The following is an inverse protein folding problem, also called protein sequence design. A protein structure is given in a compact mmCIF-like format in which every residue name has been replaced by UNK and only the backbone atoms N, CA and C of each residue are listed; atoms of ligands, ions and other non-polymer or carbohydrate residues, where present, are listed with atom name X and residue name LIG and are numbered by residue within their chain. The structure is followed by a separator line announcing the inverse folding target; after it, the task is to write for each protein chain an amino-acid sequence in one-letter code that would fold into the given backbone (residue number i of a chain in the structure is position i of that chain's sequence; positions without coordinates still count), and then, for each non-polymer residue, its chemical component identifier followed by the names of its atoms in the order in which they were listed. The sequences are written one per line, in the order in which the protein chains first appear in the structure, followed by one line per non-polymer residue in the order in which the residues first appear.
data_IF_026419257846
#
_entry.id   IF_026419257846
#
_cell.length_a   1.000
_cell.length_b   1.000
_cell.length_c   1.000
_cell.angle_alpha   90.00
_cell.angle_beta   90.00
_cell.angle_gamma   90.00
#
_symmetry.space_group_name_H-M   'P 1'
#
loop_
_entity.id
_entity.type
_entity.pdbx_description
1 polymer ?
#
# COMPACT_ATOMS: atom_id res chain seq x y z
N UNK A 1 -27.36 -28.10 -30.76
CA UNK A 1 -25.92 -27.84 -31.08
C UNK A 1 -25.18 -26.46 -31.03
N UNK A 2 -26.25 -25.65 -31.79
CA UNK A 2 -25.64 -24.05 -32.01
C UNK A 2 -25.93 -23.47 -30.47
N UNK A 3 -27.09 -23.96 -29.65
CA UNK A 3 -27.73 -23.18 -28.44
C UNK A 3 -26.43 -23.55 -27.29
N UNK A 4 -25.97 -24.67 -27.12
CA UNK A 4 -24.83 -24.92 -26.29
C UNK A 4 -23.50 -24.37 -26.59
N UNK A 5 -23.35 -24.18 -28.04
CA UNK A 5 -21.75 -23.16 -28.31
C UNK A 5 -22.52 -21.84 -28.09
N UNK A 6 -23.46 -21.65 -27.78
CA UNK A 6 -23.30 -20.40 -27.78
C UNK A 6 -23.32 -19.57 -26.18
N UNK A 7 -24.11 -20.42 -25.54
CA UNK A 7 -24.34 -20.32 -23.69
C UNK A 7 -22.27 -20.71 -23.33
N UNK A 8 -21.63 -21.53 -23.94
CA UNK A 8 -20.10 -21.61 -23.87
C UNK A 8 -19.64 -20.63 -23.81
N UNK A 9 -20.23 -19.81 -24.90
CA UNK A 9 -19.44 -18.79 -25.32
C UNK A 9 -19.51 -17.36 -24.81
N UNK A 10 -20.76 -17.03 -24.08
CA UNK A 10 -21.30 -16.25 -23.05
C UNK A 10 -20.74 -16.68 -21.89
N UNK A 11 -20.67 -17.88 -21.43
CA UNK A 11 -19.92 -18.63 -19.76
C UNK A 11 -18.14 -17.92 -20.00
N UNK A 12 -17.42 -18.26 -21.00
CA UNK A 12 -16.32 -17.74 -20.99
C UNK A 12 -16.24 -16.14 -21.15
N UNK A 13 -17.08 -15.42 -21.68
CA UNK A 13 -16.35 -14.40 -22.18
C UNK A 13 -16.88 -13.84 -20.62
N UNK A 14 -18.23 -13.98 -19.54
CA UNK A 14 -18.34 -13.60 -18.00
C UNK A 14 -17.18 -14.05 -17.47
N UNK A 15 -16.56 -15.53 -17.39
CA UNK A 15 -15.15 -15.40 -17.08
C UNK A 15 -14.17 -14.38 -16.97
N UNK A 16 -13.84 -13.97 -18.05
CA UNK A 16 -12.93 -13.84 -18.32
C UNK A 16 -12.90 -12.26 -18.19
N UNK A 17 -13.86 -11.38 -18.30
CA UNK A 17 -14.26 -10.25 -17.24
C UNK A 17 -14.44 -10.26 -16.15
N UNK A 18 -14.59 -10.95 -15.41
CA UNK A 18 -14.29 -11.62 -14.12
C UNK A 18 -13.03 -11.68 -13.51
N UNK A 19 -12.31 -12.64 -14.21
CA UNK A 19 -10.73 -12.34 -14.26
C UNK A 19 -10.11 -11.15 -14.23
N UNK A 20 -10.23 -10.31 -15.13
CA UNK A 20 -9.12 -9.19 -15.23
C UNK A 20 -10.01 -7.91 -14.30
N UNK A 21 -11.24 -7.97 -14.32
CA UNK A 21 -12.18 -6.83 -12.99
C UNK A 21 -11.31 -7.42 -11.87
N UNK A 22 -11.13 -8.84 -11.52
CA UNK A 22 -10.41 -9.34 -10.04
C UNK A 22 -8.74 -9.06 -9.78
N UNK A 23 -8.11 -8.76 -11.32
CA UNK A 23 -7.10 -8.69 -11.56
C UNK A 23 -6.60 -7.34 -10.67
N UNK A 24 -7.43 -6.40 -11.56
CA UNK A 24 -7.59 -4.82 -11.61
C UNK A 24 -7.59 -4.86 -9.88
N UNK A 25 -8.88 -4.92 -9.14
CA UNK A 25 -8.73 -5.03 -7.96
C UNK A 25 -8.52 -5.21 -7.16
N UNK A 26 -7.51 -6.33 -7.54
CA UNK A 26 -6.84 -6.66 -6.48
C UNK A 26 -5.13 -5.77 -6.61
N UNK A 27 -4.75 -5.43 -7.57
CA UNK A 27 -3.70 -4.71 -7.88
C UNK A 27 -4.17 -3.15 -6.82
N UNK A 28 -4.91 -2.97 -7.43
CA UNK A 28 -5.34 -1.68 -7.08
C UNK A 28 -5.46 -1.70 -5.50
N UNK A 29 -6.31 -2.28 -4.71
CA UNK A 29 -6.32 -2.43 -3.42
C UNK A 29 -5.19 -2.89 -2.80
N UNK A 30 -4.20 -4.00 -3.68
CA UNK A 30 -2.57 -3.66 -2.92
C UNK A 30 -1.58 -2.60 -3.32
N UNK A 31 -2.15 -1.62 -3.72
CA UNK A 31 -1.46 -0.23 -3.89
C UNK A 31 -0.85 0.04 -5.00
N UNK A 32 -1.19 -0.87 -6.22
CA UNK A 32 -0.32 -0.82 -7.40
C UNK A 32 -0.50 0.38 -7.75
N UNK A 33 0.36 0.91 -9.32
CA UNK A 33 0.53 2.06 -9.50
C UNK A 33 -0.87 1.52 -10.57
N UNK A 34 -1.36 3.30 -11.33
CA UNK A 34 -2.33 2.86 -11.32
C UNK A 34 -2.41 2.11 -13.36
N UNK A 35 -1.28 2.67 -13.74
CA UNK A 35 -0.71 1.88 -14.99
C UNK A 35 -0.61 0.66 -15.11
N UNK A 36 0.11 0.35 -14.55
CA UNK A 36 0.06 -1.43 -14.31
C UNK A 36 -1.21 -2.35 -13.96
N UNK A 37 -2.42 -1.32 -13.33
CA UNK A 37 -3.58 -2.11 -13.49
C UNK A 37 -4.31 -2.07 -14.49
N UNK A 38 -3.85 -1.32 -15.13
CA UNK A 38 -4.81 -0.56 -16.45
C UNK A 38 -3.84 -1.65 -17.78
N UNK A 39 -2.63 -2.03 -18.03
CA UNK A 39 -1.85 -2.34 -18.62
C UNK A 39 -1.87 -4.05 -18.29
N UNK A 40 -1.79 -4.82 -17.02
CA UNK A 40 -2.81 -6.20 -17.08
C UNK A 40 -4.42 -5.97 -16.91
N UNK A 41 -5.35 -5.49 -16.82
CA UNK A 41 -6.66 -5.74 -17.65
C UNK A 41 -6.32 -5.61 -18.98
N UNK A 42 -5.80 -5.11 -19.97
CA UNK A 42 -5.84 -4.99 -21.10
C UNK A 42 -4.98 -6.41 -21.57
N UNK A 43 -4.28 -6.50 -20.89
CA UNK A 43 -3.21 -7.86 -21.36
C UNK A 43 -4.38 -8.97 -21.16
N UNK A 44 -4.56 -9.12 -20.27
CA UNK A 44 -5.74 -10.35 -19.64
C UNK A 44 -6.79 -10.25 -20.96
N UNK A 45 -7.35 -9.28 -21.00
CA UNK A 45 -8.67 -9.05 -22.40
C UNK A 45 -8.61 -9.68 -23.84
N UNK A 46 -6.54 -8.61 -24.14
CA UNK A 46 -6.35 -9.66 -25.22
C UNK A 46 -5.95 -10.78 -25.44
N UNK A 47 -5.54 -11.58 -24.29
CA UNK A 47 -4.96 -12.63 -23.88
C UNK A 47 -6.37 -14.02 -24.53
N UNK A 48 -7.33 -13.04 -24.34
CA UNK A 48 -8.96 -14.15 -24.47
C UNK A 48 -9.32 -13.57 -25.70
N UNK A 49 -8.79 -12.80 -26.67
CA UNK A 49 -9.15 -12.20 -28.08
C UNK A 49 -10.74 -11.17 -27.82
N UNK A 50 -10.18 -10.18 -26.88
CA UNK A 50 -11.22 -9.31 -26.30
C UNK A 50 -9.93 -8.26 -27.05
N UNK A 51 -10.15 -7.42 -28.15
CA UNK A 51 -9.05 -6.39 -28.77
C UNK A 51 -9.54 -5.05 -28.34
N UNK A 52 -10.44 -4.53 -28.50
CA UNK A 52 -11.09 -3.38 -28.87
C UNK A 52 -11.77 -3.14 -27.56
N UNK A 53 -10.82 -2.77 -26.19
CA UNK A 53 -11.26 -2.71 -25.29
C UNK A 53 -10.68 -1.39 -24.30
N UNK A 54 -11.00 -0.95 -23.05
CA UNK A 54 -11.00 0.23 -22.42
C UNK A 54 -10.52 -0.17 -21.36
N UNK A 55 -9.58 0.13 -20.28
CA UNK A 55 -9.36 -0.06 -18.71
C UNK A 55 -9.06 1.42 -17.87
N UNK A 56 -10.15 2.00 -17.51
CA UNK A 56 -9.46 2.96 -16.45
C UNK A 56 -9.99 2.80 -15.11
N UNK A 57 -8.48 3.17 -14.22
CA UNK A 57 -7.85 2.57 -13.22
C UNK A 57 -7.88 3.94 -12.19
N UNK A 58 -9.05 4.30 -11.55
CA UNK A 58 -8.86 5.51 -10.40
C UNK A 58 -8.62 4.69 -8.79
N UNK A 59 -8.18 5.77 -7.77
CA UNK A 59 -8.34 5.11 -6.32
C UNK A 59 -8.96 4.70 -5.82
N UNK A 60 -10.99 4.74 -6.16
CA UNK A 60 -12.05 4.29 -5.90
C UNK A 60 -12.76 3.43 -6.72
N UNK A 61 -12.19 3.62 -7.88
CA UNK A 61 -12.91 2.72 -8.94
C UNK A 61 -12.09 1.83 -10.13
N UNK A 62 -12.25 0.77 -10.72
CA UNK A 62 -12.05 0.27 -11.77
C UNK A 62 -13.00 -0.09 -12.61
N UNK A 63 -12.83 0.67 -13.88
CA UNK A 63 -13.71 0.29 -15.06
C UNK A 63 -13.36 -0.18 -16.30
N UNK A 64 -14.11 -1.13 -16.77
CA UNK A 64 -13.87 -1.79 -18.25
C UNK A 64 -14.71 -2.03 -19.11
N UNK A 65 -14.31 -1.17 -19.96
CA UNK A 65 -15.53 -1.53 -21.47
C UNK A 65 -15.12 -1.69 -22.78
N UNK A 66 -15.81 -2.73 -23.47
CA UNK A 66 -15.34 -2.89 -24.86
C UNK A 66 -16.22 -1.93 -26.07
N UNK A 67 -15.34 -1.21 -26.68
CA UNK A 67 -15.48 -0.72 -27.60
C UNK A 67 -16.85 -1.03 -28.63
N UNK A 68 -18.00 0.01 -29.31
CA UNK A 68 -19.27 -0.18 -29.82
C UNK A 68 -20.05 -1.70 -29.35
N UNK A 69 -19.63 -1.92 -27.92
CA UNK A 69 -20.47 -2.68 -27.40
C UNK A 69 -21.58 -1.82 -25.90
N UNK A 70 -22.13 -2.39 -25.40
CA UNK A 70 -23.05 -1.93 -24.39
C UNK A 70 -22.30 -2.74 -23.05
N UNK A 71 -21.67 -3.37 -23.29
CA UNK A 71 -20.25 -3.74 -22.57
C UNK A 71 -19.53 -3.06 -21.32
N UNK A 72 -19.33 -3.00 -20.01
CA UNK A 72 -19.34 -2.06 -18.95
C UNK A 72 -19.50 -2.89 -18.16
N UNK A 73 -18.41 -3.12 -17.44
CA UNK A 73 -18.18 -3.16 -15.74
C UNK A 73 -17.20 -2.26 -14.68
N UNK A 74 -17.94 -1.69 -13.40
CA UNK A 74 -17.23 -1.46 -12.64
C UNK A 74 -17.20 -1.84 -11.67
N UNK A 75 -16.02 -1.77 -10.66
CA UNK A 75 -15.82 -2.21 -9.37
C UNK A 75 -14.80 -1.13 -8.61
N UNK A 76 -16.58 -0.25 -7.28
CA UNK A 76 -15.76 0.31 -6.66
C UNK A 76 -14.64 -0.28 -5.57
N UNK A 77 -13.84 0.37 -5.09
CA UNK A 77 -13.04 0.32 -4.63
C UNK A 77 -13.24 0.98 -3.24
N UNK A 78 -13.21 -0.22 -1.83
CA UNK A 78 -13.68 1.13 -0.54
C UNK A 78 -12.83 0.54 0.64
N UNK A 79 -11.11 -0.02 0.01
CA UNK A 79 -9.96 0.39 1.35
C UNK A 79 -8.69 -0.21 0.24
N UNK A 80 -8.07 0.61 0.39
CA UNK A 80 -6.48 0.13 0.15
C UNK A 80 -5.33 -0.03 0.96
N UNK A 81 -4.41 -1.30 1.01
CA UNK A 81 -3.80 -0.91 2.05
C UNK A 81 -2.38 -1.92 0.74
N UNK A 82 -1.29 -1.10 0.99
CA UNK A 82 0.09 -1.31 0.38
C UNK A 82 0.63 -2.89 0.45
N UNK A 83 0.39 -3.62 -0.31
CA UNK A 83 1.03 -5.00 -0.33
C UNK A 83 2.18 -5.38 -1.84
N UNK A 84 3.17 -5.66 -1.70
CA UNK A 84 4.00 -5.82 -2.35
C UNK A 84 3.47 -7.05 -2.96
N UNK A 85 4.00 -7.94 -1.96
CA UNK A 85 3.64 -9.74 -2.77
C UNK A 85 2.30 -9.77 -2.95
N UNK A 86 1.11 -8.75 -3.10
CA UNK A 86 -0.14 -8.96 -3.67
C UNK A 86 -0.18 -8.66 -4.71
N UNK A 87 0.73 -7.46 -4.74
CA UNK A 87 0.58 -7.03 -6.23
C UNK A 87 1.80 -8.11 -7.04
N UNK A 88 2.87 -8.42 -6.76
CA UNK A 88 3.92 -9.61 -7.56
C UNK A 88 3.20 -10.81 -7.76
N UNK A 89 2.18 -11.80 -6.95
CA UNK A 89 1.34 -12.80 -6.89
C UNK A 89 0.30 -12.48 -8.18
N UNK A 90 -0.77 -11.64 -8.10
CA UNK A 90 -1.35 -11.23 -9.15
C UNK A 90 -0.78 -11.21 -10.47
N UNK A 91 0.07 -10.03 -10.62
CA UNK A 91 1.04 -10.33 -11.99
C UNK A 91 1.61 -11.18 -12.49
N UNK A 92 1.90 -12.26 -11.62
CA UNK A 92 2.13 -13.87 -11.68
C UNK A 92 1.63 -14.36 -12.67
N UNK A 93 0.12 -14.61 -12.13
CA UNK A 93 -1.14 -15.30 -12.72
C UNK A 93 -1.64 -14.48 -13.77
N UNK A 94 -1.43 -12.83 -13.66
CA UNK A 94 -1.67 -12.41 -15.28
C UNK A 94 -0.63 -12.49 -16.45
N UNK A 95 0.92 -13.02 -16.09
CA UNK A 95 1.92 -13.26 -17.15
C UNK A 95 1.24 -15.13 -17.25
N UNK A 96 1.39 -15.75 -16.40
CA UNK A 96 1.08 -17.33 -16.31
C UNK A 96 -0.39 -17.39 -17.30
N UNK A 97 -1.49 -16.85 -17.53
CA UNK A 97 -2.21 -16.43 -18.16
C UNK A 97 -2.27 -16.29 -19.38
N UNK A 98 -1.43 -15.04 -19.51
CA UNK A 98 -1.00 -14.58 -21.09
C UNK A 98 -0.49 -15.54 -21.96
N UNK A 99 0.77 -16.34 -21.23
CA UNK A 99 1.87 -17.03 -21.79
C UNK A 99 0.77 -18.31 -22.53
N UNK A 100 -0.07 -18.73 -21.72
CA UNK A 100 -1.30 -20.01 -21.92
C UNK A 100 -0.36 -20.76 -20.88
N UNK A 101 0.11 -20.75 -20.11
CA UNK A 101 0.59 -21.68 -18.98
C UNK A 101 -0.54 -22.17 -17.95
N UNK A 102 -1.58 -21.15 -17.84
CA UNK A 102 -2.85 -21.76 -16.79
C UNK A 102 -3.73 -21.20 -17.98
N UNK A 103 -5.10 -22.02 -17.59
CA UNK A 103 -6.46 -21.98 -17.78
C UNK A 103 -6.85 -20.80 -17.07
N UNK A 104 -8.07 -20.34 -17.99
CA UNK A 104 -9.08 -19.20 -17.29
C UNK A 104 -9.84 -19.09 -16.25
N UNK A 105 -9.65 -20.43 -15.91
CA UNK A 105 -10.65 -21.15 -14.94
C UNK A 105 -9.01 -21.10 -14.01
N UNK A 106 -7.95 -21.67 -14.08
CA UNK A 106 -7.08 -21.62 -13.03
C UNK A 106 -6.80 -20.40 -12.22
N UNK A 107 -6.65 -19.44 -13.41
CA UNK A 107 -6.29 -17.92 -12.88
C UNK A 107 -7.64 -17.32 -11.97
N UNK A 108 -8.46 -17.69 -12.51
CA UNK A 108 -9.59 -17.01 -11.29
C UNK A 108 -9.64 -17.83 -10.03
N UNK A 109 -9.34 -18.90 -10.34
CA UNK A 109 -9.35 -19.97 -8.98
C UNK A 109 -8.07 -18.86 -7.80
N UNK A 110 -6.83 -18.85 -8.32
CA UNK A 110 -5.60 -18.68 -7.99
C UNK A 110 -5.93 -17.16 -7.19
N UNK A 111 -6.88 -16.31 -7.93
CA UNK A 111 -6.82 -14.85 -7.83
C UNK A 111 -7.85 -15.12 -6.46
N UNK A 112 -8.97 -15.66 -6.83
CA UNK A 112 -9.76 -15.69 -5.38
C UNK A 112 -9.46 -16.66 -4.19
N UNK A 113 -8.05 -17.46 -4.25
CA UNK A 113 -7.32 -17.57 -3.01
C UNK A 113 -6.51 -16.62 -2.47
N UNK A 114 -6.05 -15.87 -3.29
CA UNK A 114 -5.30 -14.49 -3.15
C UNK A 114 -5.88 -13.05 -2.92
N UNK A 115 -7.24 -13.12 -2.84
CA UNK A 115 -8.32 -12.07 -2.50
C UNK A 115 -8.28 -12.82 -0.75
N UNK A 116 -8.31 -14.20 -0.49
CA UNK A 116 -8.87 -14.70 0.56
C UNK A 116 -7.68 -14.16 1.43
N UNK A 117 -6.20 -14.22 1.22
CA UNK A 117 -4.89 -14.72 1.48
C UNK A 117 -4.81 -12.99 2.81
N UNK A 118 -4.34 -13.88 4.18
CA UNK A 118 -4.62 -12.71 5.33
C UNK A 118 -2.94 -12.22 4.90
N UNK A 119 -2.58 -10.86 5.52
CA UNK A 119 -1.46 -11.09 5.64
C UNK A 119 -0.51 -11.59 6.59
N UNK A 120 0.52 -11.73 5.99
CA UNK A 120 1.69 -12.82 6.35
C UNK A 120 1.95 -12.45 8.11
N UNK A 121 2.22 -10.96 8.54
CA UNK A 121 2.58 -10.48 9.92
C UNK A 121 1.65 -10.21 10.61
N UNK A 122 2.06 -10.37 11.75
CA UNK A 122 1.01 -9.97 13.25
C UNK A 122 1.41 -8.67 13.82
N UNK A 123 0.94 -7.95 14.43
CA UNK A 123 0.72 -6.66 15.03
C UNK A 123 2.50 -6.74 15.58
N UNK A 124 2.92 -7.96 16.65
CA UNK A 124 3.71 -8.26 17.06
C UNK A 124 5.00 -8.31 16.02
N UNK A 125 4.76 -8.86 15.04
CA UNK A 125 6.11 -9.49 14.09
C UNK A 125 6.02 -7.94 13.55
N UNK A 126 5.49 -7.20 13.37
CA UNK A 126 5.57 -5.90 12.40
C UNK A 126 6.06 -5.27 13.85
N UNK A 127 5.49 -4.36 14.96
CA UNK A 127 6.90 -3.91 16.04
C UNK A 127 7.56 -4.19 16.16
N UNK A 128 7.67 -5.84 15.89
CA UNK A 128 9.25 -6.01 16.79
C UNK A 128 10.40 -5.47 15.15
N UNK A 129 9.98 -5.67 14.07
CA UNK A 129 10.63 -5.42 12.70
C UNK A 129 11.05 -4.20 12.77
N UNK A 130 9.77 -3.46 13.04
CA UNK A 130 10.15 -1.56 13.10
C UNK A 130 11.42 -1.57 14.62
N UNK A 131 11.17 -1.80 15.50
CA UNK A 131 11.37 -1.80 16.67
C UNK A 131 13.25 -2.37 16.20
N UNK A 132 13.45 -3.07 15.22
CA UNK A 132 14.74 -3.34 14.89
C UNK A 132 15.21 -2.34 13.82
N UNK A 133 14.17 -2.26 13.25
CA UNK A 133 15.06 -1.19 12.12
C UNK A 133 15.51 0.38 12.44
N UNK A 134 14.60 0.81 13.41
CA UNK A 134 14.92 2.35 13.53
C UNK A 134 16.71 2.77 14.50
N UNK A 135 16.88 1.85 15.11
CA UNK A 135 18.86 2.11 15.20
C UNK A 135 19.56 2.03 13.95
N UNK A 136 19.09 1.58 12.84
CA UNK A 136 20.25 1.42 11.58
C UNK A 136 19.73 2.95 10.87
N UNK A 137 18.23 3.35 11.08
CA UNK A 137 17.82 4.49 10.23
C UNK A 137 19.08 5.84 11.18
N UNK A 138 19.03 5.56 12.59
CA UNK A 138 19.57 6.62 13.58
C UNK A 138 21.27 7.29 12.99
N UNK A 139 21.13 5.56 12.59
CA UNK A 139 22.80 5.71 13.11
C UNK A 139 23.46 5.77 11.54
N UNK A 140 22.39 5.85 10.20
CA UNK A 140 22.61 6.38 8.86
C UNK A 140 22.24 7.54 9.11
N UNK A 141 21.72 8.57 9.54
CA UNK A 141 21.11 9.77 10.14
C UNK A 141 23.15 10.48 10.36
N UNK A 142 24.03 9.21 11.31
CA UNK A 142 25.05 9.82 12.14
C UNK A 142 24.82 10.04 13.48
N UNK A 143 23.83 9.24 13.67
CA UNK A 143 23.73 9.01 15.06
C UNK A 143 24.55 8.03 15.70
N UNK A 144 25.02 7.95 17.16
CA UNK A 144 25.83 7.23 17.82
C UNK A 144 24.82 5.77 18.38
N UNK A 145 25.81 5.31 19.26
CA UNK A 145 25.03 3.80 19.71
C UNK A 145 23.63 4.44 20.57
N UNK A 146 24.41 5.04 21.29
CA UNK A 146 23.05 5.84 22.80
C UNK A 146 21.82 6.37 21.38
N UNK A 147 21.85 6.97 20.95
CA UNK A 147 21.16 7.60 20.07
C UNK A 147 20.10 6.13 18.87
N UNK A 148 20.53 4.96 19.04
CA UNK A 148 20.21 4.09 18.14
C UNK A 148 19.71 3.01 19.49
N UNK A 149 19.96 2.85 20.49
CA UNK A 149 19.37 2.14 21.79
C UNK A 149 17.87 3.05 22.08
N UNK A 150 18.01 4.58 21.87
CA UNK A 150 16.68 5.72 21.97
C UNK A 150 15.86 5.62 20.95
N UNK A 151 16.55 4.98 19.56
CA UNK A 151 15.59 4.97 18.81
C UNK A 151 14.53 3.76 18.67
N UNK A 152 15.17 2.64 19.01
CA UNK A 152 14.53 1.14 19.47
C UNK A 152 13.74 1.48 20.72
N UNK A 153 13.70 2.06 21.67
CA UNK A 153 12.81 2.37 23.01
C UNK A 153 11.42 3.45 22.33
N UNK A 154 12.08 4.51 21.33
CA UNK A 154 11.10 5.41 21.12
C UNK A 154 10.29 4.47 19.98
N UNK A 155 10.78 3.93 18.78
CA UNK A 155 10.14 2.80 17.57
C UNK A 155 9.35 1.84 18.35
N UNK A 156 9.52 1.14 19.91
CA UNK A 156 8.92 -0.21 20.67
C UNK A 156 7.50 0.56 21.06
N UNK A 157 7.47 1.41 21.56
CA UNK A 157 6.50 2.28 22.47
C UNK A 157 5.61 3.16 21.22
N UNK A 158 6.05 4.09 20.56
CA UNK A 158 5.28 4.84 19.86
C UNK A 158 4.42 4.24 18.39
N UNK A 159 5.14 3.00 17.69
CA UNK A 159 4.59 2.06 17.08
C UNK A 159 3.91 1.01 17.83
N UNK A 160 3.72 0.57 18.85
CA UNK A 160 2.87 -0.16 19.68
C UNK A 160 1.48 0.74 19.82
N UNK A 161 1.81 2.19 20.31
CA UNK A 161 0.74 2.95 20.47
C UNK A 161 0.10 3.49 19.31
N UNK A 162 0.34 3.49 18.01
CA UNK A 162 -0.12 4.37 16.68
C UNK A 162 -1.24 3.23 16.14
N UNK A 163 -0.43 1.73 16.64
CA UNK A 163 -1.76 0.10 16.18
C UNK A 163 -2.63 0.44 16.79
N UNK A 164 -2.74 0.85 18.44
CA UNK A 164 -3.49 0.75 19.27
C UNK A 164 -4.61 1.87 18.58
N UNK A 165 -3.62 3.45 18.67
CA UNK A 165 -5.14 4.19 17.53
C UNK A 165 -5.43 3.67 16.82
N UNK A 166 -4.69 3.25 15.92
CA UNK A 166 -5.44 3.02 14.51
C UNK A 166 -6.68 1.36 14.87
N UNK A 167 -6.49 0.95 15.39
CA UNK A 167 -8.19 -0.21 15.88
C UNK A 167 -9.24 0.66 16.25
N UNK A 168 -9.28 1.65 17.07
CA UNK A 168 -10.37 2.88 17.84
C UNK A 168 -10.30 2.98 16.70
N UNK A 169 -9.39 4.32 16.27
CA UNK A 169 -9.80 5.18 15.26
C UNK A 169 -9.79 5.28 14.05
N UNK A 170 -8.97 4.47 12.81
CA UNK A 170 -8.81 4.15 12.06
C UNK A 170 -8.45 5.47 11.20
N UNK A 171 -8.10 5.99 11.57
CA UNK A 171 -7.51 7.57 10.64
C UNK A 171 -6.63 7.73 10.64
N UNK A 172 -5.86 7.43 9.09
CA UNK A 172 -4.06 7.52 9.20
C UNK A 172 -3.60 8.67 9.62
N UNK A 173 -4.25 10.01 9.29
CA UNK A 173 -3.67 10.86 10.09
C UNK A 173 -3.57 11.19 11.68
N UNK A 174 -4.18 10.73 12.09
CA UNK A 174 -4.43 10.71 13.36
C UNK A 174 -3.70 9.78 14.46
N UNK A 175 -3.45 8.46 13.69
CA UNK A 175 -2.11 7.25 14.08
C UNK A 175 -0.61 7.46 13.85
N UNK A 176 -0.95 8.15 13.19
CA UNK A 176 0.85 8.80 12.57
C UNK A 176 1.07 10.15 13.53
N UNK A 177 0.10 11.30 13.67
CA UNK A 177 0.31 12.18 14.79
C UNK A 177 0.32 11.03 16.51
N UNK A 178 0.24 10.66 16.58
CA UNK A 178 -0.25 9.95 17.57
C UNK A 178 0.99 8.97 18.07
N UNK A 179 1.60 8.38 16.72
CA UNK A 179 3.06 7.30 17.25
C UNK A 179 4.36 8.63 16.72
N UNK A 180 4.25 9.41 16.01
CA UNK A 180 4.59 10.54 16.22
C UNK A 180 5.28 11.11 17.55
N UNK A 181 4.04 11.80 18.00
CA UNK A 181 4.08 12.20 19.53
C UNK A 181 4.53 11.17 20.49
N UNK A 182 4.56 10.39 20.37
CA UNK A 182 5.27 9.16 21.16
C UNK A 182 6.82 9.25 20.99
N UNK A 183 6.88 8.85 19.48
CA UNK A 183 8.32 9.19 19.51
C UNK A 183 9.28 10.67 19.93
N UNK A 184 9.08 11.67 19.81
CA UNK A 184 9.29 12.53 20.37
C UNK A 184 8.99 12.65 21.58
N UNK A 185 8.08 12.62 22.39
CA UNK A 185 8.50 12.70 23.94
C UNK A 185 9.65 11.42 24.52
N UNK A 186 9.58 10.22 23.85
CA UNK A 186 10.39 9.39 24.19
C UNK A 186 11.92 9.83 24.28
N UNK A 187 11.98 10.48 22.64
CA UNK A 187 13.09 10.66 22.54
C UNK A 187 13.63 12.17 23.00
N UNK A 188 13.17 13.08 23.62
CA UNK A 188 13.73 14.01 24.37
C UNK A 188 13.39 13.81 26.01
N UNK A 189 12.70 12.37 26.49
CA UNK A 189 13.30 11.74 27.79
C UNK A 189 14.71 11.14 27.48
N UNK A 190 14.90 10.48 26.62
CA UNK A 190 15.95 9.99 26.00
C UNK A 190 17.36 11.02 26.46
N UNK A 191 17.40 11.95 25.50
CA UNK A 191 18.18 13.18 25.27
C UNK A 191 18.40 13.63 26.60
N UNK A 192 17.29 13.65 27.20
CA UNK A 192 17.52 14.54 28.96
C UNK A 192 18.08 14.26 29.89
N UNK A 193 17.95 12.51 30.36
CA UNK A 193 18.10 11.82 31.23
C UNK A 193 18.23 10.69 31.29
N UNK A 194 18.50 9.74 30.31
CA UNK A 194 19.72 9.08 30.11
C UNK A 194 21.23 9.42 30.30
N UNK A 195 21.92 10.85 30.49
CA UNK A 195 23.30 11.02 30.66
C UNK A 195 24.25 10.38 29.63
N UNK A 196 23.81 10.19 29.00
CA UNK A 196 24.60 9.72 27.40
C UNK A 196 24.68 11.07 26.23
N UNK A 197 26.16 10.81 25.22
CA UNK A 197 25.94 11.97 24.47
C UNK A 197 25.10 11.54 23.23
N UNK A 198 23.29 12.13 23.32
CA UNK A 198 22.30 11.60 22.59
C UNK A 198 21.67 12.70 21.97
N UNK A 199 20.66 12.53 20.37
CA UNK A 199 20.74 13.59 20.39
C UNK A 199 19.01 13.08 20.11
N UNK A 200 18.12 14.41 20.62
CA UNK A 200 16.43 13.53 20.25
C UNK A 200 16.24 13.73 18.80
N UNK A 201 16.82 14.96 18.22
CA UNK A 201 16.36 14.48 16.66
C UNK A 201 16.71 13.53 15.90
N UNK A 202 17.71 13.29 16.26
CA UNK A 202 18.43 12.06 15.63
C UNK A 202 17.91 10.49 16.10
N UNK A 203 17.49 10.31 17.12
CA UNK A 203 16.42 9.56 17.82
C UNK A 203 14.83 9.69 16.81
N UNK A 204 14.48 10.71 16.80
CA UNK A 204 13.49 10.99 15.96
C UNK A 204 13.56 10.72 14.66
N UNK A 205 14.63 11.07 13.97
CA UNK A 205 14.65 10.46 12.54
C UNK A 205 15.04 9.33 12.29
N UNK A 206 15.12 8.24 13.37
CA UNK A 206 15.14 7.31 12.98
C UNK A 206 14.24 6.64 13.40
N UNK A 207 13.24 7.24 14.64
CA UNK A 207 12.26 5.82 14.84
C UNK A 207 11.03 6.89 14.19
N UNK A 208 11.09 7.48 13.37
CA UNK A 208 9.85 8.27 12.46
C UNK A 208 9.50 7.35 11.28
N UNK A 209 10.85 6.83 10.56
CA UNK A 209 11.21 5.88 9.78
C UNK A 209 9.91 5.24 9.12
N UNK A 210 9.99 4.17 9.74
CA UNK A 210 8.95 3.07 9.65
C UNK A 210 7.60 3.83 9.00
N UNK A 211 6.85 4.74 9.33
CA UNK A 211 5.46 5.52 9.36
C UNK A 211 6.06 6.33 7.91
N UNK A 212 7.41 6.67 7.97
CA UNK A 212 7.10 7.65 6.29
C UNK A 212 6.44 6.89 5.18
N UNK A 213 5.68 7.61 4.23
CA UNK A 213 4.58 6.60 3.10
C UNK A 213 5.79 6.77 1.96
N UNK A 214 7.03 5.94 1.70
CA UNK A 214 7.98 6.23 0.95
C UNK A 214 6.97 5.65 -0.65
N UNK A 215 6.69 4.09 -0.53
CA UNK A 215 6.25 3.51 -1.43
C UNK A 215 4.78 4.27 -2.17
N UNK A 216 3.97 5.42 -1.37
CA UNK A 216 2.69 5.96 -1.31
C UNK A 216 3.27 7.65 -2.88
N UNK A 217 4.45 7.88 -1.96
CA UNK A 217 4.96 9.07 -2.71
C UNK A 217 5.48 8.58 -4.11
N UNK A 218 6.66 7.43 -3.95
CA UNK A 218 7.03 6.71 -5.32
C UNK A 218 5.99 6.70 -6.40
N UNK A 219 4.99 5.55 -5.89
CA UNK A 219 3.97 5.71 -7.06
C UNK A 219 2.75 6.52 -7.20
N UNK A 220 2.57 8.04 -6.28
CA UNK A 220 2.29 9.21 -6.87
C UNK A 220 3.13 9.89 -8.06
N UNK A 221 4.52 9.95 -7.27
CA UNK A 221 5.01 10.68 -8.67
C UNK A 221 4.70 9.83 -9.82
N UNK A 222 5.15 7.94 -10.08
CA UNK A 222 4.98 7.72 -11.17
C UNK A 222 3.49 8.04 -11.85
N UNK A 223 2.73 7.81 -11.17
CA UNK A 223 1.40 7.99 -11.82
C UNK A 223 0.70 9.42 -12.36
N UNK A 224 1.69 10.66 -11.49
CA UNK A 224 1.74 11.78 -12.44
C UNK A 224 2.93 11.44 -13.71
N UNK A 225 3.72 10.90 -13.85
CA UNK A 225 4.63 11.00 -14.83
C UNK A 225 4.06 10.39 -16.25
N UNK A 226 3.33 9.46 -15.78
CA UNK A 226 1.89 8.56 -16.68
C UNK A 226 0.58 8.82 -17.08
N UNK A 227 0.83 10.42 -16.77
CA UNK A 227 -0.81 11.18 -17.25
C UNK A 227 -1.41 10.56 -16.00
N UNK A 228 -1.72 10.06 -15.37
CA UNK A 228 -2.79 9.60 -14.03
C UNK A 228 -2.83 10.99 -12.93
N UNK A 229 -3.03 11.73 -13.45
CA UNK A 229 -3.31 13.34 -12.49
C UNK A 229 -3.79 12.85 -11.40
N UNK A 230 -5.04 12.09 -11.56
CA UNK A 230 -5.84 12.52 -10.66
C UNK A 230 -5.52 11.30 -9.10
N UNK A 231 -5.11 10.22 -9.70
CA UNK A 231 -4.02 9.25 -8.73
C UNK A 231 -3.07 9.40 -8.21
N UNK A 232 -2.34 10.86 -9.03
CA UNK A 232 -1.08 10.87 -8.29
C UNK A 232 -0.78 12.75 -7.61
N UNK A 233 -1.98 13.30 -8.19
CA UNK A 233 -2.33 14.59 -6.79
C UNK A 233 -3.00 13.86 -5.66
N UNK A 234 -4.06 12.64 -5.53
CA UNK A 234 -4.56 12.28 -4.29
C UNK A 234 -4.06 11.65 -3.57
N UNK A 235 -2.77 10.71 -3.84
CA UNK A 235 -1.62 10.16 -3.37
C UNK A 235 -0.77 10.87 -2.87
N UNK A 236 -0.04 12.18 -3.64
CA UNK A 236 0.39 13.15 -3.21
C UNK A 236 0.11 13.95 -1.62
N UNK A 237 -1.38 14.13 -2.02
CA UNK A 237 -2.23 14.93 -0.54
C UNK A 237 -2.17 13.96 0.53
N UNK A 238 -2.70 12.69 0.39
CA UNK A 238 -2.38 11.94 1.43
C UNK A 238 -1.14 11.66 2.00
N UNK A 239 -0.28 11.60 1.28
CA UNK A 239 1.18 11.30 1.96
C UNK A 239 1.70 12.56 2.43
N UNK A 240 1.47 13.85 2.09
CA UNK A 240 1.41 15.08 2.68
C UNK A 240 0.84 15.28 3.86
N UNK A 241 -0.32 15.31 3.94
CA UNK A 241 -1.43 15.16 4.76
C UNK A 241 -0.54 13.80 6.55
N UNK A 242 0.15 13.11 5.69
CA UNK A 242 0.20 12.21 7.30
C UNK A 242 2.00 12.57 7.35
N UNK A 243 2.75 13.26 6.36
CA UNK A 243 3.72 14.42 6.70
C UNK A 243 3.71 14.68 7.45
N UNK A 244 2.79 15.80 7.39
CA UNK A 244 2.33 16.77 8.11
C UNK A 244 2.08 16.52 9.90
N UNK A 245 1.23 14.99 9.75
CA UNK A 245 0.75 14.86 10.91
C UNK A 245 2.16 14.35 11.59
N UNK A 246 2.87 13.45 11.05
CA UNK A 246 3.86 13.26 11.70
C UNK A 246 5.14 14.40 12.39
N UNK A 247 5.26 15.56 11.73
CA UNK A 247 6.04 16.72 11.81
C UNK A 247 5.66 17.50 13.06
N UNK A 248 3.91 17.70 13.39
CA UNK A 248 2.87 17.82 14.36
C UNK A 248 3.36 17.06 15.35
N UNK A 249 3.34 16.02 15.28
CA UNK A 249 3.49 15.09 16.27
C UNK A 249 4.53 14.87 17.39
N UNK A 250 5.29 15.05 16.81
CA UNK A 250 6.76 15.06 17.34
C UNK A 250 7.11 16.62 17.49
N UNK A 251 6.93 17.59 16.94
CA UNK A 251 6.91 19.18 17.19
C UNK A 251 5.95 19.50 18.89
N UNK A 252 4.57 18.73 18.84
CA UNK A 252 4.20 18.84 20.33
C UNK A 252 4.80 18.58 20.67
N UNK A 253 5.57 17.41 21.24
CA UNK A 253 6.06 16.51 22.44
C UNK A 253 7.50 17.67 22.19
N UNK A 254 7.81 17.72 21.44
CA UNK A 254 9.15 18.92 21.81
C UNK A 254 8.68 20.46 22.44
N UNK A 255 7.47 21.16 22.16
CA UNK A 255 7.27 22.11 22.62
C UNK A 255 6.72 21.97 24.14
N UNK A 256 6.26 20.61 24.32
CA UNK A 256 5.95 19.93 26.25
C UNK A 256 6.61 19.80 26.79
N UNK A 257 8.42 19.63 26.39
CA UNK A 257 9.18 19.26 26.83
C UNK A 257 9.97 20.32 26.88
N UNK A 258 9.93 21.29 26.62
CA UNK A 258 10.77 22.95 26.88
C UNK A 258 10.82 23.10 27.37
#
# INVERSE_FOLDING_TARGET
MVEKRDVEREDKFNLTVDVLMLAGTLLLQSGSEIYRVEDTMIRIAHSQGIMDCNALAMPVAVFFSIENTNISRMKRITHSNYNIEKVCDVNQVSRELVSGDISLEDAFEKLTQLKKKKTPYTNRRLTFAATISAPFFSIMFGGNLYDALGAALATFFGFSFSLLVNKYVRIPFVTAFAGAFVFGLLAQIWARYSGFPSSADLIIAGAVMPFVPGIALTNAVRDLMTNHLNSGMSKIFETLLITLALGAGTSVALVLMK
#
